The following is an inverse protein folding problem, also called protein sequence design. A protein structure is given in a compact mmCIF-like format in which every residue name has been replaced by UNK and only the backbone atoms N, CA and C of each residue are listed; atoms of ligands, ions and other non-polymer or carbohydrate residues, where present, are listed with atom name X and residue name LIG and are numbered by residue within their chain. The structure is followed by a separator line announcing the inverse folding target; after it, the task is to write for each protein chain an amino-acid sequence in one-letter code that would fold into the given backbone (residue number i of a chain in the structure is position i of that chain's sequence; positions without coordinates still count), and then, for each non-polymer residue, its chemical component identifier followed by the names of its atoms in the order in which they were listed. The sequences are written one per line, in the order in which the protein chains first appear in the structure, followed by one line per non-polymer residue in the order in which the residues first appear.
data_IF_808498431911
#
_entry.id   IF_808498431911
#
_cell.length_a   1.000
_cell.length_b   1.000
_cell.length_c   1.000
_cell.angle_alpha   90.00
_cell.angle_beta   90.00
_cell.angle_gamma   90.00
#
_symmetry.space_group_name_H-M   'P 1'
#
loop_
_entity.id
_entity.type
_entity.pdbx_description
1 polymer ?
#
# COMPACT_ATOMS: atom_id res chain seq x y z
N UNK A 1 12.45 16.25 -6.31
CA UNK A 1 11.40 16.55 -7.43
C UNK A 1 10.16 16.46 -6.08
N UNK A 2 9.17 17.23 -6.36
CA UNK A 2 7.69 17.87 -5.88
C UNK A 2 6.96 17.37 -6.14
N UNK A 3 6.21 15.90 -5.47
CA UNK A 3 4.73 15.36 -5.98
C UNK A 3 3.62 15.60 -5.42
N UNK A 4 2.86 15.97 -5.86
CA UNK A 4 1.38 16.31 -4.99
C UNK A 4 0.28 14.86 -5.51
N UNK A 5 0.25 14.55 -4.20
CA UNK A 5 -0.22 13.00 -4.51
C UNK A 5 -2.02 13.02 -3.07
N UNK A 6 -2.91 12.16 -4.19
CA UNK A 6 -4.42 12.18 -3.53
C UNK A 6 -4.94 10.70 -3.61
N UNK A 7 -5.11 10.32 -2.63
CA UNK A 7 -5.78 8.60 -2.97
C UNK A 7 -7.78 9.02 -2.39
N UNK A 8 -8.36 8.20 -3.42
CA UNK A 8 -9.63 8.26 -3.31
C UNK A 8 -10.06 6.64 -3.65
N UNK A 9 -10.47 5.91 -2.88
CA UNK A 9 -11.57 4.77 -3.63
C UNK A 9 -12.75 3.99 -3.71
N UNK A 10 -13.84 3.90 -4.51
CA UNK A 10 -15.07 3.57 -4.27
C UNK A 10 -15.02 1.98 -4.60
N UNK A 11 -16.11 1.63 -3.96
CA UNK A 11 -16.94 0.31 -4.52
C UNK A 11 -17.36 0.19 -5.54
N UNK A 12 -17.70 1.35 -5.89
CA UNK A 12 -18.51 1.42 -7.64
C UNK A 12 -20.34 0.74 -8.08
N UNK A 13 -20.57 0.80 -8.76
CA UNK A 13 -22.14 0.12 -8.93
C UNK A 13 -22.18 -1.39 -8.54
N UNK A 14 -21.71 -2.54 -9.14
CA UNK A 14 -21.95 -3.64 -8.94
C UNK A 14 -21.16 -4.74 -7.76
N UNK A 15 -20.16 -4.33 -7.16
CA UNK A 15 -19.93 -5.04 -5.82
C UNK A 15 -20.41 -4.74 -4.53
N UNK A 16 -20.39 -5.68 -3.77
CA UNK A 16 -21.04 -5.39 -2.24
C UNK A 16 -19.87 -4.81 -1.35
N UNK A 17 -18.37 -5.24 -2.13
CA UNK A 17 -17.55 -4.60 -1.03
C UNK A 17 -16.32 -4.18 -1.78
N UNK A 18 -15.46 -3.06 -0.91
CA UNK A 18 -14.53 -2.68 -1.90
C UNK A 18 -13.68 -3.41 -1.38
N UNK A 19 -12.73 -3.89 -2.73
CA UNK A 19 -11.10 -5.30 -2.09
C UNK A 19 -10.06 -4.09 -2.86
N UNK A 20 -9.84 -2.78 -2.92
CA UNK A 20 -9.08 -2.44 -3.15
C UNK A 20 -8.26 -1.29 -1.89
N UNK A 21 -6.94 -1.62 -1.89
CA UNK A 21 -6.16 -0.67 -1.16
C UNK A 21 -4.90 0.08 -1.76
N UNK A 22 -4.99 1.31 -1.04
CA UNK A 22 -3.76 1.68 -1.18
C UNK A 22 -3.57 2.97 -0.21
N UNK A 23 -1.39 3.47 -0.42
CA UNK A 23 -1.12 3.72 0.84
C UNK A 23 -0.62 5.28 0.21
N UNK A 24 -0.14 6.32 0.43
CA UNK A 24 0.28 7.37 0.13
C UNK A 24 1.66 7.80 1.34
N UNK A 25 2.66 7.61 0.93
CA UNK A 25 3.84 7.90 1.78
C UNK A 25 4.86 8.87 1.67
N UNK A 26 3.95 10.27 1.73
CA UNK A 26 5.42 11.24 1.47
C UNK A 26 6.53 11.80 1.64
N UNK A 27 7.15 10.89 3.32
CA UNK A 27 8.30 10.79 3.31
C UNK A 27 8.85 9.76 2.77
N UNK A 28 8.79 8.95 2.52
CA UNK A 28 9.21 7.78 1.57
C UNK A 28 8.59 7.54 0.27
N UNK A 29 8.30 9.07 0.53
CA UNK A 29 8.13 8.94 -1.38
C UNK A 29 7.33 8.08 -2.59
N UNK A 30 6.69 7.45 -1.20
CA UNK A 30 5.81 6.04 -1.86
C UNK A 30 4.44 5.63 -1.89
N UNK A 31 4.18 5.34 -3.19
CA UNK A 31 2.50 5.48 -3.57
C UNK A 31 2.47 3.85 -4.04
N UNK A 32 1.17 3.09 -3.16
CA UNK A 32 0.99 1.58 -3.28
C UNK A 32 -0.82 1.86 -3.91
N UNK A 33 -1.04 0.90 -4.83
CA UNK A 33 -2.34 0.72 -5.09
C UNK A 33 -2.10 -1.07 -5.12
N UNK A 34 -2.71 -1.86 -4.47
CA UNK A 34 -3.54 -2.98 -4.52
C UNK A 34 -4.82 -3.00 -4.89
N UNK A 35 -4.96 -3.84 -5.77
CA UNK A 35 -6.64 -4.82 -6.07
C UNK A 35 -6.36 -6.24 -5.40
N UNK A 36 -7.47 -6.12 -4.90
CA UNK A 36 -7.82 -7.56 -4.23
C UNK A 36 -8.79 -8.54 -5.22
N UNK A 37 -8.38 -9.67 -5.77
CA UNK A 37 -8.88 -10.82 -6.90
C UNK A 37 -9.96 -11.01 -6.10
N UNK A 38 -11.35 -10.64 -6.30
CA UNK A 38 -12.80 -10.39 -6.18
C UNK A 38 -13.04 -11.92 -6.83
N UNK A 39 -14.46 -11.94 -5.47
CA UNK A 39 -15.00 -13.71 -5.99
C UNK A 39 -13.96 -15.05 -5.07
N UNK A 40 -13.09 -14.43 -4.57
CA UNK A 40 -12.57 -15.33 -3.39
C UNK A 40 -12.63 -14.67 -2.05
N UNK A 41 -12.50 -15.30 -1.03
CA UNK A 41 -12.43 -15.09 0.60
C UNK A 41 -11.53 -14.27 0.49
N UNK A 42 -11.55 -13.30 1.12
CA UNK A 42 -9.99 -12.43 1.90
C UNK A 42 -9.26 -11.60 0.63
N UNK A 43 -10.20 -11.64 -0.28
CA UNK A 43 -9.90 -10.58 -1.30
C UNK A 43 -8.75 -8.99 -0.89
N UNK A 44 -10.17 -8.48 -0.38
CA UNK A 44 -10.01 -7.37 0.78
C UNK A 44 -8.59 -7.33 1.44
N UNK A 45 -8.42 -8.81 2.60
CA UNK A 45 -7.53 -8.88 3.28
C UNK A 45 -6.40 -8.99 2.73
N UNK A 46 -6.40 -9.33 1.42
CA UNK A 46 -4.93 -9.32 1.19
C UNK A 46 -4.40 -8.47 0.20
N UNK A 47 -5.03 -7.51 -0.72
CA UNK A 47 -4.85 -5.59 -1.01
C UNK A 47 -4.71 -5.04 -0.06
N UNK A 48 -5.07 -5.21 1.50
CA UNK A 48 -4.50 -4.45 2.70
C UNK A 48 -3.20 -5.18 3.33
N UNK A 49 -3.25 -6.61 3.50
CA UNK A 49 -1.61 -6.59 3.42
C UNK A 49 -0.47 -6.19 2.49
N UNK A 50 -1.23 -6.68 1.59
CA UNK A 50 0.18 -6.17 0.28
C UNK A 50 0.19 -4.57 0.69
N UNK A 51 -0.10 -4.01 0.63
CA UNK A 51 0.13 -2.60 1.03
C UNK A 51 1.00 -2.13 2.08
N UNK A 52 0.07 -2.53 3.65
CA UNK A 52 1.14 -2.77 4.99
C UNK A 52 2.60 -3.50 4.75
N UNK A 53 2.57 -4.28 3.61
CA UNK A 53 4.11 -5.13 3.54
C UNK A 53 4.97 -4.38 3.13
N UNK A 54 4.66 -3.50 1.95
CA UNK A 54 5.13 -2.95 1.24
C UNK A 54 6.35 -1.88 2.05
N UNK A 55 4.63 -1.10 2.83
CA UNK A 55 5.35 0.07 3.42
C UNK A 55 6.37 -0.55 4.51
N UNK A 56 6.22 -1.23 5.22
CA UNK A 56 7.13 -1.94 6.54
C UNK A 56 8.63 -2.22 5.54
N UNK A 57 8.18 -3.04 4.55
CA UNK A 57 9.71 -3.62 4.20
C UNK A 57 10.55 -2.25 3.44
N UNK A 58 9.63 -1.47 2.87
CA UNK A 58 10.43 -0.07 2.38
C UNK A 58 11.16 0.80 3.36
N UNK A 59 10.28 0.60 4.49
CA UNK A 59 10.95 1.27 5.76
C UNK A 59 12.21 0.53 6.19
N UNK A 60 12.23 -0.48 6.76
CA UNK A 60 13.41 -1.06 6.90
C UNK A 60 14.30 -1.06 6.09
N UNK A 61 13.91 -1.04 4.28
CA UNK A 61 15.32 -1.16 3.33
C UNK A 61 16.13 0.39 3.38
N UNK A 62 14.75 1.38 3.76
CA UNK A 62 15.47 2.76 4.00
C UNK A 62 16.46 2.93 5.19
N UNK A 63 15.93 2.58 6.60
CA UNK A 63 16.48 2.63 7.56
C UNK A 63 18.30 2.01 7.13
N UNK A 64 18.24 0.70 6.89
CA UNK A 64 19.10 -0.11 6.47
C UNK A 64 20.36 0.53 5.59
N UNK A 65 19.76 1.20 4.82
CA UNK A 65 20.73 2.33 4.11
C UNK A 65 21.26 3.19 4.27
N UNK A 66 20.35 3.89 5.58
CA UNK A 66 21.04 5.46 6.63
C UNK A 66 21.94 5.02 7.19
N UNK A 67 21.63 3.61 8.18
CA UNK A 67 22.68 2.93 8.61
C UNK A 67 22.87 1.97 9.22
N UNK A 68 24.10 1.20 7.96
CA UNK A 68 24.66 -0.19 7.30
C UNK A 68 25.20 -0.87 8.45
N UNK A 69 25.05 -0.18 9.88
CA UNK A 69 25.89 -0.91 10.56
C UNK A 69 25.39 -0.97 12.21
N UNK A 70 24.01 -0.75 11.94
CA UNK A 70 22.98 -1.20 12.73
C UNK A 70 22.69 -2.75 13.19
N UNK A 71 22.84 -2.58 14.17
CA UNK A 71 22.73 -4.72 14.81
C UNK A 71 21.68 -4.49 15.50
#
# INVERSE_FOLDING_TARGET
MRVLSKGVSDVGRKRDHNEDSFLIDEELSLFVVADGMGGHAGGGTASRIAVETIDAEIRKARARAENPFEV
#
